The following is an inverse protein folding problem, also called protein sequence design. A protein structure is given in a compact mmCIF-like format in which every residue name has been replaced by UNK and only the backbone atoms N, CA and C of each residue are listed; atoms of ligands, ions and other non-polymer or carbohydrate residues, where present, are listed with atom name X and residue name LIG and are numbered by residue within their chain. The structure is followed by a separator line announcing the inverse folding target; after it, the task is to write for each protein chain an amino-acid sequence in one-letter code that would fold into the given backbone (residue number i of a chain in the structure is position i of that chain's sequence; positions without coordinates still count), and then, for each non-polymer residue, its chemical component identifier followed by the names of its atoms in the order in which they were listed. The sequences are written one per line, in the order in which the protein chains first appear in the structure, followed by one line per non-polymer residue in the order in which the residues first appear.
data_IF_799772315016
#
_entry.id   IF_799772315016
#
_cell.length_a   1.000
_cell.length_b   1.000
_cell.length_c   1.000
_cell.angle_alpha   90.00
_cell.angle_beta   90.00
_cell.angle_gamma   90.00
#
_symmetry.space_group_name_H-M   'P 1'
#
loop_
_entity.id
_entity.type
_entity.pdbx_description
1 polymer ?
#
# COMPACT_ATOMS: atom_id res chain seq x y z
N UNK A 1 12.98 17.03 31.10
CA UNK A 1 11.48 16.49 30.44
C UNK A 1 12.09 16.31 29.44
N UNK A 2 13.02 14.64 29.74
CA UNK A 2 13.36 14.02 28.42
C UNK A 2 12.62 12.99 28.02
N UNK A 3 11.67 13.32 27.15
CA UNK A 3 10.94 12.64 25.89
C UNK A 3 11.53 12.43 24.90
N UNK A 4 12.50 11.32 24.81
CA UNK A 4 12.79 10.50 23.20
C UNK A 4 11.70 10.34 22.80
N UNK A 5 11.66 10.77 21.37
CA UNK A 5 10.80 9.95 20.41
C UNK A 5 10.42 8.50 20.94
N UNK A 6 9.29 7.99 20.58
CA UNK A 6 9.13 6.36 20.54
C UNK A 6 9.03 6.07 19.34
N UNK A 7 9.59 5.14 18.74
CA UNK A 7 9.78 4.54 17.44
C UNK A 7 8.16 4.54 17.26
N UNK A 8 7.58 4.95 15.81
CA UNK A 8 6.38 5.02 15.48
C UNK A 8 6.40 3.59 14.89
N UNK A 9 5.50 2.45 15.13
CA UNK A 9 5.60 1.46 14.27
C UNK A 9 4.07 1.92 13.22
N UNK A 10 5.13 1.35 11.95
CA UNK A 10 3.79 1.37 11.02
C UNK A 10 2.80 0.56 11.37
N UNK A 11 1.19 1.76 11.01
CA UNK A 11 -0.21 1.39 11.14
C UNK A 11 -0.22 -0.14 10.52
N UNK A 12 -1.32 -0.68 10.63
CA UNK A 12 -2.19 -1.82 10.36
C UNK A 12 -1.84 -1.58 8.58
N UNK A 13 -2.03 -2.51 7.72
CA UNK A 13 -2.58 -2.61 6.69
C UNK A 13 -3.83 -1.61 6.48
N UNK A 14 -4.57 -3.28 6.92
CA UNK A 14 -5.68 -2.43 6.85
C UNK A 14 -6.22 -0.97 7.24
N UNK A 15 -5.73 -0.69 8.15
CA UNK A 15 -6.21 0.53 8.48
C UNK A 15 -5.22 2.29 7.44
N UNK A 16 -4.32 1.63 6.89
CA UNK A 16 -3.59 2.49 5.75
C UNK A 16 -4.50 2.30 4.67
N UNK A 17 -4.98 1.20 4.25
CA UNK A 17 -5.95 1.29 2.85
C UNK A 17 -7.19 1.62 3.46
N UNK A 18 -7.72 1.81 4.59
CA UNK A 18 -8.76 2.50 5.03
C UNK A 18 -8.85 4.03 4.48
N UNK A 19 -7.83 4.48 5.50
CA UNK A 19 -7.33 5.60 4.98
C UNK A 19 -7.06 6.07 3.61
N UNK A 20 -6.74 5.57 2.58
CA UNK A 20 -6.24 5.61 0.81
C UNK A 20 -8.07 5.60 0.56
N UNK A 21 -8.47 4.66 0.61
CA UNK A 21 -10.02 4.82 0.29
C UNK A 21 -11.24 5.88 0.86
N UNK A 22 -10.44 6.96 1.92
CA UNK A 22 -11.23 7.81 2.68
C UNK A 22 -10.61 8.76 1.88
N UNK A 23 -9.19 9.20 1.17
CA UNK A 23 -8.53 9.66 0.50
C UNK A 23 -8.90 9.96 -0.93
N UNK A 24 -9.55 8.76 -1.62
CA UNK A 24 -9.96 8.50 -2.79
C UNK A 24 -11.46 9.56 -2.63
N UNK A 25 -11.78 9.17 -2.27
CA UNK A 25 -13.13 9.86 -2.06
C UNK A 25 -13.61 10.85 -1.42
N UNK A 26 -12.70 11.31 -0.81
CA UNK A 26 -12.01 13.40 -0.76
C UNK A 26 -11.98 13.64 -2.06
N UNK A 27 -11.17 13.25 -2.76
CA UNK A 27 -10.28 13.45 -4.49
C UNK A 27 -11.24 13.87 -5.15
N UNK A 28 -12.27 12.66 -4.90
CA UNK A 28 -13.56 13.18 -5.86
C UNK A 28 -14.53 13.85 -5.81
N UNK A 29 -14.50 15.07 -4.61
CA UNK A 29 -14.94 16.31 -4.36
C UNK A 29 -14.63 17.39 -5.58
N UNK A 30 -15.58 17.76 -6.01
CA UNK A 30 -15.61 18.53 -6.99
C UNK A 30 -15.25 20.16 -6.55
N UNK A 31 -15.69 20.71 -4.80
CA UNK A 31 -15.77 21.29 -4.68
C UNK A 31 -14.56 21.47 -3.88
N UNK A 32 -13.48 20.64 -3.84
CA UNK A 32 -12.18 20.42 -2.74
C UNK A 32 -11.09 21.36 -3.60
N UNK A 33 -10.67 22.09 -2.35
CA UNK A 33 -9.86 23.28 -2.71
C UNK A 33 -8.80 22.51 -3.04
N UNK A 34 -7.99 23.33 -4.46
CA UNK A 34 -6.04 22.70 -4.78
C UNK A 34 -5.62 22.37 -4.13
N UNK A 35 -5.16 22.85 -3.01
CA UNK A 35 -4.59 23.34 -2.43
C UNK A 35 -4.47 21.46 -1.03
N UNK A 36 -5.93 21.83 -0.64
CA UNK A 36 -5.86 20.16 -0.38
C UNK A 36 -6.07 19.18 -0.88
N UNK A 37 -6.64 19.42 -2.42
CA UNK A 37 -6.11 18.09 -3.30
C UNK A 37 -4.83 17.68 -3.42
N UNK A 38 -3.77 18.53 -3.47
CA UNK A 38 -2.56 18.37 -3.53
C UNK A 38 -2.08 17.73 -2.10
N UNK A 39 -2.11 18.22 -1.28
CA UNK A 39 -2.30 17.73 0.51
C UNK A 39 -2.41 16.16 0.45
N UNK A 40 -4.00 15.44 -0.16
CA UNK A 40 -4.68 14.48 -0.04
C UNK A 40 -4.35 13.54 -1.37
N UNK A 41 -3.33 14.16 -2.58
CA UNK A 41 -2.92 13.37 -3.13
C UNK A 41 -1.59 12.92 -2.65
N UNK A 42 -0.40 14.23 -2.04
CA UNK A 42 0.78 13.40 -1.60
C UNK A 42 0.63 12.43 -0.16
N UNK A 43 -0.72 12.75 0.59
CA UNK A 43 -0.36 11.82 1.26
C UNK A 43 -1.02 10.16 1.37
N UNK A 44 -2.10 9.98 -0.10
CA UNK A 44 -2.47 8.62 -0.53
C UNK A 44 -1.25 8.23 -1.41
N UNK A 45 -0.58 9.03 -2.03
CA UNK A 45 1.01 8.10 -2.82
C UNK A 45 1.94 7.56 -1.63
N UNK A 46 1.67 8.19 -0.16
CA UNK A 46 2.83 7.95 0.82
C UNK A 46 2.61 6.49 1.43
N UNK A 47 0.79 6.43 1.33
CA UNK A 47 -0.09 5.16 1.78
C UNK A 47 0.11 4.17 0.91
N UNK A 48 0.07 4.56 -0.26
CA UNK A 48 -0.18 3.36 -1.21
C UNK A 48 1.03 2.63 -1.69
N UNK A 49 2.34 3.61 -1.33
CA UNK A 49 4.37 3.25 -0.79
C UNK A 49 3.49 2.03 0.24
N UNK A 50 3.70 2.71 1.14
CA UNK A 50 3.28 1.87 2.80
C UNK A 50 2.71 0.63 2.83
N UNK A 51 1.40 0.51 1.90
CA UNK A 51 0.74 -0.38 1.54
C UNK A 51 1.64 -1.99 0.41
N UNK A 52 2.05 -1.08 -0.50
CA UNK A 52 2.93 -1.67 -1.16
C UNK A 52 3.99 -2.63 -0.74
N UNK A 53 4.90 -2.18 0.41
CA UNK A 53 6.03 -2.63 0.88
C UNK A 53 5.38 -3.71 2.06
N UNK A 54 4.59 -2.93 2.64
CA UNK A 54 3.51 -4.46 3.45
C UNK A 54 3.07 -5.66 2.92
N UNK A 55 2.89 -5.72 1.58
CA UNK A 55 2.21 -6.54 0.53
C UNK A 55 3.71 -7.77 0.70
N UNK A 56 4.75 -6.31 -0.24
CA UNK A 56 6.23 -7.33 -0.54
C UNK A 56 6.64 -8.16 0.53
N UNK A 57 6.80 -7.39 1.99
CA UNK A 57 6.81 -8.24 3.09
C UNK A 57 6.21 -9.30 3.25
N UNK A 58 4.77 -9.60 3.25
CA UNK A 58 4.30 -10.69 3.27
C UNK A 58 4.46 -11.35 2.59
N UNK A 59 4.08 -11.41 1.01
CA UNK A 59 4.33 -11.85 -0.29
C UNK A 59 5.97 -13.12 0.06
N UNK A 60 7.36 -11.84 0.68
CA UNK A 60 8.24 -12.70 0.81
C UNK A 60 8.23 -13.69 2.14
N UNK A 61 7.27 -13.43 3.14
CA UNK A 61 7.41 -14.22 4.06
C UNK A 61 6.57 -15.62 3.73
N UNK A 62 5.78 -15.28 2.80
CA UNK A 62 5.10 -16.61 1.96
C UNK A 62 6.14 -17.01 1.34
N UNK A 63 6.56 -16.98 0.40
CA UNK A 63 7.44 -17.65 -0.11
C UNK A 63 8.47 -18.29 0.70
N UNK A 64 9.26 -18.14 1.45
CA UNK A 64 10.27 -18.51 2.52
C UNK A 64 9.44 -19.97 3.20
N UNK A 65 8.03 -19.30 4.04
CA UNK A 65 7.46 -20.82 4.18
C UNK A 65 7.25 -21.94 3.61
N UNK A 66 7.35 -21.50 2.29
CA UNK A 66 6.59 -22.59 1.34
C UNK A 66 7.82 -23.27 0.72
N UNK A 67 8.80 -22.81 0.53
CA UNK A 67 10.48 -23.31 0.44
C UNK A 67 10.70 -24.26 1.38
N UNK A 68 10.80 -23.63 2.64
CA UNK A 68 10.65 -24.28 3.97
C UNK A 68 9.78 -25.83 3.80
N UNK A 69 9.16 -25.73 3.70
CA UNK A 69 7.66 -26.93 3.53
C UNK A 69 7.97 -27.75 2.25
N UNK A 70 9.47 -27.93 1.48
CA UNK A 70 9.69 -28.47 0.51
C UNK A 70 8.92 -28.85 -0.61
N UNK A 71 7.94 -27.13 -0.87
CA UNK A 71 7.27 -26.67 -1.96
C UNK A 71 8.49 -26.02 -3.53
N UNK A 72 8.83 -27.08 -4.34
CA UNK A 72 9.63 -26.05 -5.38
C UNK A 72 8.39 -25.24 -6.47
N UNK A 73 8.53 -23.63 -5.89
CA UNK A 73 7.76 -22.52 -6.59
C UNK A 73 9.09 -21.97 -7.31
N UNK A 74 8.42 -21.88 -8.86
CA UNK A 74 8.76 -21.39 -10.23
C UNK A 74 7.58 -19.82 -10.03
N UNK A 75 8.63 -18.34 -9.73
CA UNK A 75 7.77 -17.50 -9.74
C UNK A 75 7.66 -16.86 -11.16
N UNK A 76 6.87 -16.85 -11.69
CA UNK A 76 6.37 -16.58 -12.74
C UNK A 76 5.69 -14.63 -13.03
N UNK A 77 6.29 -14.39 -13.85
CA UNK A 77 6.42 -12.93 -13.71
C UNK A 77 4.59 -12.33 -13.97
N UNK A 78 4.12 -12.07 -13.32
CA UNK A 78 2.44 -11.64 -13.52
C UNK A 78 2.15 -10.48 -15.14
N UNK A 79 2.27 -11.22 -16.15
CA UNK A 79 1.61 -10.21 -17.48
C UNK A 79 0.28 -9.83 -17.18
N UNK A 80 -0.12 -9.07 -16.78
CA UNK A 80 -1.63 -8.27 -16.73
C UNK A 80 -1.88 -8.10 -18.21
N UNK A 81 -2.85 -9.22 -18.78
CA UNK A 81 -3.72 -9.83 -19.89
C UNK A 81 -3.90 -8.08 -20.48
N UNK A 82 -3.75 -7.38 -21.15
CA UNK A 82 -4.06 -6.64 -22.16
C UNK A 82 -5.13 -6.50 -22.76
N UNK A 83 -6.49 -6.40 -21.99
CA UNK A 83 -7.72 -6.23 -23.09
C UNK A 83 -7.73 -4.99 -23.92
N UNK A 84 -7.25 -5.19 -24.48
CA UNK A 84 -7.31 -4.06 -26.13
C UNK A 84 -8.59 -4.05 -26.38
N UNK A 85 -9.50 -2.88 -26.76
CA UNK A 85 -10.71 -2.53 -26.43
C UNK A 85 -10.96 -2.88 -27.63
N UNK A 86 -12.69 -2.86 -28.11
CA UNK A 86 -13.60 -3.37 -29.41
C UNK A 86 -14.57 -2.11 -29.52
#
# INVERSE_FOLDING_TARGET
MSQSPKPVKPEPFEKNLERLDAIVQQLEDADLPLEKALQLYEEGMKLSEVCHKQLEEAEGRVEVLMKKAGGKIVAEPFEPEEKEPA
#
